data_IF_644770301420
#
_entry.id   IF_644770301420
#
_cell.length_a   1.000
_cell.length_b   1.000
_cell.length_c   1.000
_cell.angle_alpha   90.00
_cell.angle_beta   90.00
_cell.angle_gamma   90.00
#
_symmetry.space_group_name_H-M   'P 1'
#
loop_
_entity.id
_entity.type
_entity.pdbx_description
1 polymer ?
#
# COMPACT_ATOMS: atom_id res chain seq x y z
N UNK A 1 9.40 -8.39 -8.09
CA UNK A 1 10.55 -8.11 -7.36
C UNK A 1 11.93 -9.35 -7.74
N UNK A 2 12.76 -9.13 -8.25
CA UNK A 2 13.89 -10.27 -8.60
C UNK A 2 15.06 -10.10 -7.72
N UNK A 3 15.88 -10.79 -7.39
CA UNK A 3 17.50 -10.13 -6.34
C UNK A 3 18.07 -10.92 -7.40
N UNK A 4 19.26 -10.27 -7.62
CA UNK A 4 20.58 -10.39 -7.96
C UNK A 4 21.92 -10.33 -7.60
N UNK A 5 22.74 -10.74 -7.70
CA UNK A 5 23.74 -10.54 -6.59
C UNK A 5 25.03 -9.79 -7.38
N UNK A 6 25.15 -9.73 -8.69
CA UNK A 6 25.69 -8.69 -9.04
C UNK A 6 25.45 -7.73 -10.31
N UNK A 7 25.94 -6.57 -10.86
CA UNK A 7 25.80 -5.33 -11.93
C UNK A 7 25.72 -6.01 -13.24
N UNK A 8 26.42 -7.29 -13.36
CA UNK A 8 26.56 -7.57 -14.32
C UNK A 8 25.41 -8.82 -14.47
N UNK A 9 24.70 -9.55 -13.60
CA UNK A 9 23.56 -10.05 -13.34
C UNK A 9 22.45 -9.34 -13.78
N UNK A 10 22.55 -8.35 -13.29
CA UNK A 10 21.53 -6.95 -13.12
C UNK A 10 21.00 -7.07 -15.06
N UNK A 11 22.18 -6.34 -15.68
CA UNK A 11 22.40 -6.41 -16.94
C UNK A 11 21.82 -7.23 -17.85
N UNK A 12 22.60 -8.47 -17.78
CA UNK A 12 22.11 -9.92 -18.60
C UNK A 12 20.21 -10.03 -17.87
N UNK A 13 20.44 -9.93 -16.82
CA UNK A 13 18.84 -9.97 -16.32
C UNK A 13 17.38 -9.07 -17.39
N UNK A 14 17.89 -7.94 -17.34
CA UNK A 14 16.96 -6.73 -18.07
C UNK A 14 17.17 -7.13 -19.31
N UNK A 15 18.20 -7.38 -19.78
CA UNK A 15 17.96 -8.07 -21.81
C UNK A 15 17.25 -8.76 -21.74
N UNK A 16 17.64 -9.83 -21.01
CA UNK A 16 16.37 -11.19 -21.49
C UNK A 16 15.46 -10.68 -21.12
N UNK A 17 14.76 -10.29 -19.82
CA UNK A 17 13.32 -9.52 -20.09
C UNK A 17 13.06 -9.14 -20.62
N UNK A 18 13.71 -7.85 -20.97
CA UNK A 18 13.16 -7.11 -22.26
C UNK A 18 13.14 -7.76 -23.75
N UNK A 19 13.74 -8.45 -24.36
CA UNK A 19 13.88 -9.36 -25.59
C UNK A 19 12.33 -10.47 -25.24
N UNK A 20 12.57 -11.05 -24.21
CA UNK A 20 10.84 -12.22 -23.71
C UNK A 20 9.66 -11.22 -23.69
N UNK A 21 10.05 -10.31 -23.39
CA UNK A 21 8.54 -9.35 -23.20
C UNK A 21 8.10 -8.93 -24.39
N UNK A 22 9.14 -8.06 -25.36
CA UNK A 22 9.00 -7.48 -26.67
C UNK A 22 8.68 -8.65 -27.39
N UNK A 23 9.24 -9.81 -27.59
CA UNK A 23 8.24 -10.89 -28.09
C UNK A 23 6.76 -11.46 -27.96
N UNK A 24 6.17 -10.94 -26.92
CA UNK A 24 5.00 -10.87 -26.38
C UNK A 24 3.78 -9.82 -26.74
N UNK A 25 5.02 -9.14 -27.25
CA UNK A 25 4.29 -7.49 -27.89
C UNK A 25 4.19 -6.53 -26.42
N UNK A 26 5.19 -6.66 -25.42
CA UNK A 26 4.82 -5.73 -24.39
C UNK A 26 5.75 -5.22 -24.30
N UNK A 27 6.27 -4.16 -24.26
CA UNK A 27 7.51 -3.05 -24.13
C UNK A 27 7.50 -2.79 -21.85
N UNK A 28 8.65 -3.17 -21.51
CA UNK A 28 9.19 -3.15 -20.52
C UNK A 28 10.04 -1.61 -20.59
N UNK A 29 8.85 -0.73 -19.37
CA UNK A 29 9.33 0.54 -18.51
C UNK A 29 9.79 0.81 -17.47
N UNK A 30 10.71 1.59 -17.09
CA UNK A 30 10.57 2.14 -15.21
C UNK A 30 12.05 0.79 -14.60
N UNK A 31 12.71 0.45 -15.39
CA UNK A 31 13.51 -0.09 -14.46
C UNK A 31 13.79 0.36 -13.29
N UNK A 32 13.45 0.20 -11.95
CA UNK A 32 14.46 0.20 -10.93
C UNK A 32 15.06 -0.80 -10.37
N UNK A 33 16.40 -0.19 -9.54
CA UNK A 33 17.05 -1.00 -8.68
C UNK A 33 18.10 -0.62 -7.53
N UNK A 34 18.13 -1.20 -6.74
CA UNK A 34 18.64 -0.33 -5.45
C UNK A 34 20.12 -0.22 -5.72
N UNK A 35 20.91 -1.21 -6.88
CA UNK A 35 22.35 -0.11 -6.85
C UNK A 35 22.37 0.88 -7.95
N UNK A 36 21.30 1.30 -7.94
CA UNK A 36 21.38 3.16 -8.53
C UNK A 36 21.19 4.27 -7.60
N UNK A 37 21.51 3.90 -6.08
CA UNK A 37 21.44 4.65 -5.21
C UNK A 37 22.66 5.61 -5.78
N UNK A 38 22.21 6.68 -6.38
CA UNK A 38 23.40 8.01 -6.40
C UNK A 38 24.03 8.59 -4.57
N UNK A 39 24.85 8.50 -4.67
CA UNK A 39 25.82 9.16 -3.75
C UNK A 39 25.11 10.87 -3.64
N UNK A 40 23.76 11.33 -3.77
CA UNK A 40 23.86 12.63 -3.66
C UNK A 40 23.41 12.92 -2.04
N UNK A 41 24.21 13.84 -1.57
CA UNK A 41 23.98 14.29 -0.43
C UNK A 41 23.16 15.02 -0.26
N UNK A 42 21.92 15.03 -0.37
CA UNK A 42 20.18 14.93 -0.06
C UNK A 42 19.63 14.26 -0.05
N UNK A 43 19.68 14.44 1.44
CA UNK A 43 18.67 13.53 2.24
C UNK A 43 17.24 13.34 1.44
N UNK A 44 17.01 13.31 1.13
CA UNK A 44 15.59 12.85 0.12
C UNK A 44 15.91 11.54 -0.37
N UNK A 45 15.24 10.54 1.14
CA UNK A 45 15.24 9.23 -0.04
C UNK A 45 14.34 8.95 -0.94
N UNK A 46 14.97 8.57 -1.94
CA UNK A 46 13.99 8.69 -3.11
C UNK A 46 13.03 7.22 -2.65
N UNK A 47 11.69 7.25 -2.89
CA UNK A 47 10.59 6.39 -2.22
C UNK A 47 9.94 6.45 -3.76
N UNK A 48 10.53 4.89 -4.48
CA UNK A 48 9.29 4.72 -5.50
C UNK A 48 8.49 4.06 -4.94
N UNK A 49 7.14 4.66 -6.07
CA UNK A 49 6.16 3.60 -6.11
C UNK A 49 5.97 2.30 -6.53
N UNK A 50 6.01 1.38 -6.05
CA UNK A 50 6.10 0.03 -6.70
C UNK A 50 4.37 -0.73 -6.22
N UNK A 51 3.27 -0.82 -7.38
CA UNK A 51 2.36 -1.66 -6.78
C UNK A 51 1.52 -0.65 -6.23
N UNK A 52 1.64 0.45 -5.97
CA UNK A 52 0.85 1.11 -4.77
C UNK A 52 1.46 1.43 -3.46
N UNK A 53 2.66 0.60 -3.05
CA UNK A 53 3.67 0.56 -2.06
C UNK A 53 4.82 1.70 -1.99
N UNK A 54 5.16 1.93 -1.01
CA UNK A 54 6.49 2.99 -1.29
C UNK A 54 7.44 1.85 -1.04
N UNK A 55 8.56 1.88 -1.76
CA UNK A 55 9.61 1.37 -1.95
C UNK A 55 11.12 2.33 -1.51
N UNK A 56 11.99 2.05 -0.29
CA UNK A 56 12.69 2.76 -0.16
C UNK A 56 14.08 1.52 -0.61
N UNK A 57 14.86 2.63 -1.75
CA UNK A 57 16.01 1.61 -2.27
C UNK A 57 17.22 0.93 -1.69
N UNK A 58 17.15 2.10 -0.47
CA UNK A 58 18.54 2.22 0.27
C UNK A 58 18.73 1.04 1.38
N UNK A 59 17.31 1.33 2.51
CA UNK A 59 16.47 -0.23 2.93
C UNK A 59 16.31 -1.09 2.47
N UNK A 60 16.17 -1.58 0.71
CA UNK A 60 15.43 -2.54 0.20
C UNK A 60 13.90 -2.54 1.14
N UNK A 61 13.08 -1.71 1.81
CA UNK A 61 11.93 -2.06 2.90
C UNK A 61 11.00 -1.67 1.13
N UNK A 62 9.17 -2.70 1.69
CA UNK A 62 8.22 -2.03 1.21
C UNK A 62 7.49 -1.14 2.77
N UNK A 63 7.02 -0.10 2.48
CA UNK A 63 6.21 0.45 3.50
C UNK A 63 4.53 0.49 2.83
N UNK A 64 3.66 0.57 3.55
CA UNK A 64 2.08 1.01 3.14
C UNK A 64 1.64 2.11 3.40
N UNK A 65 1.30 3.52 2.39
CA UNK A 65 0.86 4.34 2.56
C UNK A 65 -0.08 4.42 3.45
N UNK A 66 0.15 4.84 4.69
CA UNK A 66 -1.53 5.14 6.06
C UNK A 66 -1.82 6.48 5.47
N UNK A 67 -3.27 6.49 5.70
CA UNK A 67 -4.08 7.87 5.33
C UNK A 67 -3.98 8.41 6.52
N UNK A 68 -3.30 9.72 6.45
CA UNK A 68 -3.42 10.32 7.56
C UNK A 68 -4.82 10.93 8.01
N UNK A 69 -5.14 10.60 8.82
CA UNK A 69 -6.67 11.33 9.02
C UNK A 69 -7.19 10.69 10.45
N UNK A 70 -7.77 11.76 11.11
CA UNK A 70 -8.51 11.61 12.08
C UNK A 70 -10.30 10.92 12.04
N UNK A 71 -10.46 9.88 12.81
CA UNK A 71 -12.09 9.62 13.03
C UNK A 71 -12.83 10.91 13.32
N UNK A 72 -13.04 11.73 12.67
CA UNK A 72 -13.52 13.06 13.14
C UNK A 72 -15.06 12.02 14.27
N UNK A 73 -15.66 13.14 15.06
CA UNK A 73 -16.80 12.48 15.81
C UNK A 73 -17.97 11.97 14.95
N UNK A 74 -17.83 12.15 14.09
CA UNK A 74 -18.98 12.02 13.13
C UNK A 74 -18.69 10.43 12.35
N UNK A 75 -18.38 9.66 12.71
CA UNK A 75 -18.15 8.31 12.12
C UNK A 75 -19.53 7.89 11.43
N UNK A 76 -19.61 7.42 10.51
CA UNK A 76 -21.06 7.03 9.47
C UNK A 76 -20.15 5.97 8.67
N UNK A 77 -20.63 5.02 8.46
CA UNK A 77 -20.52 4.02 7.30
C UNK A 77 -19.98 4.41 6.42
N UNK A 78 -20.48 5.54 5.65
CA UNK A 78 -19.80 5.72 4.73
C UNK A 78 -18.17 6.48 4.86
N UNK A 79 -17.63 6.73 5.83
CA UNK A 79 -16.51 7.44 6.13
C UNK A 79 -15.52 6.39 7.11
N UNK A 80 -16.34 5.22 7.36
CA UNK A 80 -15.34 3.99 7.48
C UNK A 80 -15.02 3.31 6.33
N UNK A 81 -16.13 2.90 5.54
CA UNK A 81 -15.68 2.42 4.17
C UNK A 81 -14.46 2.97 3.13
N UNK A 82 -14.72 4.43 3.34
CA UNK A 82 -13.97 5.40 2.56
C UNK A 82 -12.17 5.20 3.27
N UNK A 83 -12.32 5.18 4.22
CA UNK A 83 -10.82 5.00 5.13
C UNK A 83 -10.44 3.82 4.58
N UNK A 84 -11.27 2.27 4.87
CA UNK A 84 -10.46 1.27 4.24
C UNK A 84 -10.39 1.07 2.76
N UNK A 85 -11.06 1.97 2.11
CA UNK A 85 -10.85 1.80 0.63
C UNK A 85 -9.64 2.50 0.69
N UNK A 86 -9.32 3.49 1.00
CA UNK A 86 -7.68 4.29 1.16
C UNK A 86 -6.53 3.54 1.29
N UNK A 87 -6.91 2.76 2.13
CA UNK A 87 -5.53 1.53 2.56
C UNK A 87 -5.29 0.65 1.46
N UNK A 88 -3.94 0.64 0.91
CA UNK A 88 -3.67 -0.15 0.08
C UNK A 88 -2.96 -1.06 0.49
N UNK A 89 -3.10 -2.41 0.62
CA UNK A 89 -2.61 -3.57 1.28
C UNK A 89 -2.80 -4.59 0.44
N UNK A 90 -1.75 -4.60 -0.68
CA UNK A 90 -1.84 -5.74 -1.67
C UNK A 90 -1.71 -6.97 -0.97
N UNK A 91 -0.49 -6.90 -0.07
CA UNK A 91 0.08 -8.40 0.78
C UNK A 91 -0.14 -8.76 1.77
N UNK A 92 -1.50 -7.52 2.63
CA UNK A 92 -1.90 -8.41 3.59
C UNK A 92 -1.71 -8.09 5.23
N UNK A 93 -0.48 -7.25 4.87
CA UNK A 93 -0.31 -6.79 6.77
C UNK A 93 -0.51 -5.81 7.53
N UNK A 94 -1.55 -5.45 6.68
CA UNK A 94 -2.38 -4.73 7.67
C UNK A 94 -4.05 -4.96 7.59
N UNK A 95 -3.65 -6.48 7.58
CA UNK A 95 -5.69 -7.05 7.37
C UNK A 95 -5.65 -6.79 8.78
N UNK A 96 -5.12 -7.38 9.87
CA UNK A 96 -5.28 -8.10 11.37
C UNK A 96 -5.64 -5.78 12.09
N UNK A 97 -4.72 -5.24 11.40
CA UNK A 97 -4.87 -4.04 12.03
C UNK A 97 -6.43 -3.91 11.52
N UNK A 98 -6.64 -3.58 10.61
CA UNK A 98 -7.90 -3.49 9.60
C UNK A 98 -9.01 -4.01 10.08
N UNK A 99 -9.27 -5.29 10.53
CA UNK A 99 -10.17 -6.17 11.15
C UNK A 99 -11.44 -5.44 11.63
N UNK A 100 -10.81 -5.02 13.05
CA UNK A 100 -11.80 -4.05 14.05
C UNK A 100 -12.60 -3.21 13.07
N UNK A 101 -12.16 -2.38 12.01
CA UNK A 101 -12.99 -1.51 10.95
C UNK A 101 -13.95 -2.52 10.17
N UNK A 102 -13.57 -3.34 9.69
CA UNK A 102 -14.21 -4.79 8.67
C UNK A 102 -15.30 -4.69 9.65
N UNK A 103 -15.13 -5.77 10.90
CA UNK A 103 -16.33 -6.40 11.77
C UNK A 103 -17.05 -4.79 11.83
N UNK A 104 -16.81 -3.85 12.20
CA UNK A 104 -17.73 -2.67 12.88
C UNK A 104 -18.68 -2.55 11.81
N UNK A 105 -17.91 -2.26 10.17
CA UNK A 105 -18.61 -2.18 9.35
C UNK A 105 -20.09 -3.38 9.22
N UNK A 106 -19.24 -4.38 9.02
CA UNK A 106 -20.65 -5.37 9.06
C UNK A 106 -21.45 -5.65 10.22
N UNK A 107 -21.01 -5.11 11.30
CA UNK A 107 -22.66 -4.72 12.39
C UNK A 107 -23.28 -3.54 12.22
N UNK A 108 -22.57 -2.74 11.48
CA UNK A 108 -23.77 -1.65 10.68
C UNK A 108 -24.66 -2.21 9.84
N UNK A 109 -24.13 -3.22 8.73
CA UNK A 109 -24.87 -3.34 8.08
C UNK A 109 -26.00 -4.54 8.87
N UNK A 110 -25.60 -5.46 9.42
CA UNK A 110 -26.45 -6.03 10.59
C UNK A 110 -27.75 -5.31 11.05
N UNK A 111 -27.34 -4.07 11.64
CA UNK A 111 -28.27 -3.17 12.61
C UNK A 111 -28.62 -2.39 11.74
N UNK A 112 -29.02 -2.74 10.02
CA UNK A 112 -29.19 -1.90 9.07
C UNK A 112 -29.16 -0.21 9.20
N UNK A 113 -27.95 0.00 9.38
CA UNK A 113 -27.74 1.49 9.83
C UNK A 113 -27.86 2.30 8.46
N UNK A 114 -28.23 3.55 8.32
CA UNK A 114 -28.21 4.23 6.85
C UNK A 114 -26.43 4.40 7.19
N UNK A 115 -26.56 4.69 5.46
CA UNK A 115 -25.03 5.30 5.02
C UNK A 115 -24.23 6.84 5.59
N UNK A 116 -25.07 7.19 5.72
CA UNK A 116 -24.73 9.03 6.66
C UNK A 116 -24.99 8.93 7.81
N UNK A 117 -25.77 8.01 8.52
CA UNK A 117 -26.36 7.95 9.95
C UNK A 117 -25.13 7.92 11.19
N UNK A 118 -24.79 8.52 11.96
CA UNK A 118 -24.22 8.12 13.20
C UNK A 118 -23.73 7.25 13.72
N UNK A 119 -22.99 6.53 14.04
CA UNK A 119 -23.06 5.54 14.78
C UNK A 119 -22.90 5.74 15.93
N UNK A 120 -23.59 4.81 16.67
CA UNK A 120 -23.67 5.30 18.40
C UNK A 120 -21.74 5.48 18.58
N UNK A 121 -21.73 6.32 19.76
CA UNK A 121 -20.21 5.95 20.29
C UNK A 121 -19.80 4.97 21.08
N UNK A 122 -20.78 4.08 21.43
CA UNK A 122 -20.25 2.71 22.16
C UNK A 122 -19.75 1.59 20.92
N UNK A 123 -20.06 2.22 19.69
CA UNK A 123 -19.71 1.27 18.90
C UNK A 123 -17.79 1.57 18.48
N UNK A 124 -18.15 3.21 18.44
CA UNK A 124 -16.59 3.77 18.08
C UNK A 124 -15.46 3.45 18.66
N UNK A 125 -15.94 3.66 20.30
CA UNK A 125 -15.21 3.32 21.62
C UNK A 125 -14.58 2.41 21.42
N UNK A 126 -14.91 0.66 20.81
CA UNK A 126 -14.57 -0.81 20.42
C UNK A 126 -13.35 -0.67 20.04
N UNK A 127 -13.42 0.88 18.86
CA UNK A 127 -12.18 0.74 18.04
C UNK A 127 -10.80 1.04 18.67
N UNK A 128 -10.64 1.98 19.62
CA UNK A 128 -10.06 2.76 20.07
C UNK A 128 -9.28 2.14 21.30
N UNK A 129 -9.94 0.77 21.58
CA UNK A 129 -9.20 -0.28 22.63
C UNK A 129 -8.27 -1.08 21.79
#
# INVERSE_FOLDING_TARGET
>A
MTSVATYEEYEQFRRQATEIMFDARMDLRGWECTLEVDNSESGEYELVKVLGLAWNKRTDSLSCEIPQGQLNDNVTKRVILSYLSKVFDPIGFLCPALLPLKVLLQDTWLAKVGWDEKLPKEAVNKLIK
#
